data_IF_713267875279
#
_entry.id   IF_713267875279
#
_cell.length_a   1.000
_cell.length_b   1.000
_cell.length_c   1.000
_cell.angle_alpha   90.00
_cell.angle_beta   90.00
_cell.angle_gamma   90.00
#
_symmetry.space_group_name_H-M   'P 1'
#
loop_
_entity.id
_entity.type
_entity.pdbx_description
1 polymer ?
#
# COMPACT_ATOMS: atom_id res chain seq x y z
N UNK A 1 -3.76 -12.01 17.79
CA UNK A 1 -3.62 -10.52 17.57
C UNK A 1 -4.20 -10.09 16.07
N UNK A 2 -4.78 -8.96 16.08
CA UNK A 2 -5.27 -8.77 14.53
C UNK A 2 -3.62 -8.39 13.59
N UNK A 3 -3.83 -8.45 12.54
CA UNK A 3 -2.45 -8.83 11.96
C UNK A 3 -2.26 -7.41 11.45
N UNK A 4 -1.38 -6.84 10.60
CA UNK A 4 -0.93 -5.53 9.96
C UNK A 4 -1.58 -5.84 8.72
N UNK A 5 -1.46 -7.01 8.12
CA UNK A 5 -1.82 -7.60 7.23
C UNK A 5 -3.58 -7.14 6.39
N UNK A 6 -4.32 -6.94 7.86
CA UNK A 6 -5.85 -6.62 7.92
C UNK A 6 -5.97 -5.49 7.48
N UNK A 7 -5.34 -4.54 8.11
CA UNK A 7 -5.19 -2.57 7.39
C UNK A 7 -4.43 -2.67 5.62
N UNK A 8 -3.56 -3.65 5.48
CA UNK A 8 -3.71 -3.32 3.85
C UNK A 8 -4.72 -3.72 3.23
N UNK A 9 -5.21 -5.21 3.51
CA UNK A 9 -6.40 -5.29 2.62
C UNK A 9 -7.71 -4.22 2.43
N UNK A 10 -7.95 -3.72 3.92
CA UNK A 10 -8.52 -2.30 4.16
C UNK A 10 -8.29 -1.46 3.16
N UNK A 11 -7.14 -0.60 3.24
CA UNK A 11 -7.00 0.27 2.14
C UNK A 11 -7.10 -0.35 0.69
N UNK A 12 -6.61 -1.43 0.14
CA UNK A 12 -6.67 -1.78 -0.80
C UNK A 12 -8.29 -1.82 -1.13
N UNK A 13 -9.08 -2.38 -0.25
CA UNK A 13 -10.37 -2.63 -0.85
C UNK A 13 -11.19 -1.20 -0.58
N UNK A 14 -10.80 -0.34 0.04
CA UNK A 14 -11.26 0.78 -0.69
C UNK A 14 -10.71 1.78 -1.71
N UNK A 15 -9.66 1.56 -2.12
CA UNK A 15 -8.90 1.80 -2.99
C UNK A 15 -9.82 1.22 -4.48
N UNK A 16 -9.86 -0.23 -4.67
CA UNK A 16 -10.81 -0.70 -5.19
C UNK A 16 -12.09 -0.30 -5.48
N UNK A 17 -12.72 -0.13 -4.57
CA UNK A 17 -14.55 0.44 -4.45
C UNK A 17 -14.02 1.00 -4.64
N UNK A 18 -13.84 2.37 -4.07
CA UNK A 18 -14.49 3.59 -4.49
C UNK A 18 -13.33 4.72 -5.53
N UNK A 19 -13.04 3.42 -6.41
CA UNK A 19 -11.85 4.31 -7.49
C UNK A 19 -10.48 5.43 -7.09
N UNK A 20 -10.03 5.63 -5.73
CA UNK A 20 -9.67 6.50 -5.39
C UNK A 20 -8.99 7.38 -6.09
N UNK A 21 -8.35 8.20 -6.98
CA UNK A 21 -7.91 8.55 -8.08
C UNK A 21 -6.99 9.71 -7.76
N UNK A 22 -5.72 10.15 -7.60
CA UNK A 22 -4.98 11.46 -7.15
C UNK A 22 -5.30 12.23 -7.82
N UNK A 23 -5.99 13.76 -7.54
CA UNK A 23 -5.88 14.79 -8.03
C UNK A 23 -4.58 15.33 -8.30
N UNK A 24 -4.62 14.95 -9.32
CA UNK A 24 -3.54 16.11 -10.21
C UNK A 24 -3.21 16.85 -10.34
N UNK A 25 -2.64 17.85 -9.59
CA UNK A 25 -1.71 19.17 -9.37
C UNK A 25 -0.52 18.99 -8.74
N UNK A 26 0.76 18.81 -9.18
CA UNK A 26 2.00 18.37 -8.25
C UNK A 26 2.62 20.06 -7.64
N UNK A 27 1.50 20.49 -7.44
CA UNK A 27 1.82 21.92 -6.91
C UNK A 27 1.06 21.84 -5.19
N UNK A 28 1.55 22.21 -4.24
CA UNK A 28 0.96 22.80 -2.92
C UNK A 28 0.62 21.37 -1.96
N UNK A 29 0.93 22.26 -0.44
CA UNK A 29 0.95 21.32 0.55
C UNK A 29 -0.08 20.47 1.22
N UNK A 30 -0.68 19.93 -0.33
CA UNK A 30 -2.27 18.86 0.44
C UNK A 30 -2.63 17.65 -0.52
N UNK A 31 -1.37 17.26 -0.25
CA UNK A 31 -1.02 15.82 -0.79
C UNK A 31 -1.48 14.40 -0.74
N UNK A 32 -2.74 14.40 0.72
CA UNK A 32 -3.41 13.82 0.80
C UNK A 32 -5.39 14.22 0.11
N UNK A 33 -5.11 14.76 -0.70
CA UNK A 33 -6.81 15.11 -1.60
C UNK A 33 -7.01 13.83 -2.36
N UNK A 34 -7.79 13.35 -2.31
CA UNK A 34 -8.15 12.54 -3.73
C UNK A 34 -9.38 12.40 -4.10
N UNK A 35 -9.75 12.14 -5.27
CA UNK A 35 -10.92 12.13 -5.87
C UNK A 35 -11.44 10.46 -5.37
N UNK A 36 -12.86 10.19 -4.97
CA UNK A 36 -13.73 9.36 -4.90
C UNK A 36 -14.62 9.35 -5.54
N UNK A 37 -14.82 8.16 -6.41
CA UNK A 37 -16.33 7.82 -7.00
C UNK A 37 -17.18 7.55 -6.17
N UNK A 38 -18.65 8.06 -5.20
CA UNK A 38 -19.61 7.74 -4.95
C UNK A 38 -20.33 6.90 -5.78
N UNK A 39 -21.42 5.94 -5.32
CA UNK A 39 -22.23 4.97 -5.79
C UNK A 39 -22.98 5.45 -6.75
N UNK A 40 -22.72 7.10 -7.17
CA UNK A 40 -23.19 7.82 -8.30
C UNK A 40 -22.70 7.87 -9.75
N UNK A 41 -21.32 7.66 -9.18
CA UNK A 41 -20.40 7.56 -9.83
C UNK A 41 -19.41 9.05 -10.42
N UNK A 42 -19.75 10.00 -9.39
CA UNK A 42 -19.95 11.45 -9.25
C UNK A 42 -18.30 11.78 -8.56
N UNK A 43 -17.62 12.16 -9.04
CA UNK A 43 -16.48 12.74 -7.83
C UNK A 43 -16.26 13.69 -7.10
N UNK A 44 -15.97 13.03 -6.35
CA UNK A 44 -15.99 13.55 -4.80
C UNK A 44 -14.46 13.60 -4.15
N UNK A 45 -14.14 15.59 -3.96
CA UNK A 45 -12.97 15.15 -3.33
C UNK A 45 -13.05 15.14 -1.74
N UNK A 46 -11.82 14.12 -1.34
CA UNK A 46 -12.08 13.47 0.17
C UNK A 46 -10.56 13.91 0.53
N UNK A 47 -10.45 13.58 1.71
CA UNK A 47 -8.91 13.85 2.63
C UNK A 47 -8.91 12.22 2.81
N UNK A 48 -8.57 11.51 2.27
CA UNK A 48 -8.09 10.16 2.09
C UNK A 48 -7.55 9.57 3.62
N UNK A 49 -6.87 10.53 4.48
CA UNK A 49 -6.19 10.23 5.33
C UNK A 49 -7.54 9.99 6.37
N UNK A 50 -7.85 11.25 7.01
CA UNK A 50 -9.17 11.25 7.24
C UNK A 50 -10.37 9.87 7.04
N UNK A 51 -10.70 9.61 6.30
CA UNK A 51 -11.24 8.92 5.48
C UNK A 51 -10.90 7.21 5.50
N UNK A 52 -9.87 6.56 6.26
CA UNK A 52 -9.06 5.45 6.30
C UNK A 52 -9.13 5.21 7.50
N UNK A 53 -8.66 6.60 8.76
CA UNK A 53 -8.55 6.50 9.59
C UNK A 53 -10.06 6.34 10.04
N UNK A 54 -11.02 7.15 10.09
CA UNK A 54 -12.96 6.52 10.42
C UNK A 54 -12.94 5.36 10.09
N UNK A 55 -12.44 4.38 9.01
CA UNK A 55 -12.68 3.19 8.53
C UNK A 55 -12.12 2.01 9.39
N UNK A 56 -10.63 2.71 9.85
CA UNK A 56 -10.36 2.13 10.89
C UNK A 56 -10.86 2.08 12.59
N UNK A 57 -11.09 2.83 12.20
CA UNK A 57 -12.46 3.26 13.63
C UNK A 57 -13.11 2.24 13.68
N UNK A 58 -13.88 2.30 12.91
CA UNK A 58 -15.29 1.53 12.48
C UNK A 58 -14.87 -0.16 12.57
N UNK A 59 -14.07 -0.45 11.92
CA UNK A 59 -13.45 -1.71 12.13
C UNK A 59 -12.91 -2.53 13.11
N UNK A 60 -12.78 -1.36 14.60
CA UNK A 60 -12.24 -1.66 15.79
C UNK A 60 -10.96 -2.05 15.50
N UNK A 61 -10.45 -1.90 14.22
CA UNK A 61 -8.94 -1.83 14.63
C UNK A 61 -7.84 -1.15 14.88
N UNK A 62 -8.39 0.04 15.67
CA UNK A 62 -7.67 1.06 16.31
C UNK A 62 -7.66 0.47 17.82
N UNK A 63 -7.86 -0.51 18.20
CA UNK A 63 -7.83 -1.16 19.34
C UNK A 63 -6.29 -1.67 19.86
N UNK A 64 -5.63 -1.11 19.01
CA UNK A 64 -4.42 -1.28 19.39
C UNK A 64 -3.33 -0.64 20.61
N UNK A 65 -2.56 -1.00 21.65
CA UNK A 65 -2.12 0.04 22.39
C UNK A 65 -1.21 1.02 21.64
N UNK A 66 -1.41 2.24 22.48
CA UNK A 66 -0.78 3.40 21.71
C UNK A 66 0.65 3.52 20.81
N UNK A 67 1.63 2.81 21.35
CA UNK A 67 2.61 3.17 20.44
C UNK A 67 2.39 2.15 19.34
N UNK A 68 1.59 1.78 18.87
CA UNK A 68 0.84 0.74 17.56
C UNK A 68 0.41 2.09 16.89
N UNK A 69 -0.58 2.30 17.39
CA UNK A 69 -1.14 3.71 17.05
C UNK A 69 -0.67 4.54 16.23
N UNK A 70 0.40 5.21 17.03
CA UNK A 70 1.36 6.00 16.29
C UNK A 70 2.03 5.40 15.45
N UNK A 71 2.53 4.51 14.88
CA UNK A 71 3.22 3.78 14.17
C UNK A 71 2.61 3.63 13.29
N UNK A 72 1.11 2.65 13.03
CA UNK A 72 0.40 2.83 12.55
C UNK A 72 -0.06 4.57 11.78
N UNK A 73 -0.58 5.25 12.46
CA UNK A 73 -0.57 6.67 12.19
C UNK A 73 0.03 6.79 10.80
N UNK A 74 2.24 6.72 11.70
CA UNK A 74 3.12 7.57 11.19
C UNK A 74 3.08 6.85 9.53
N UNK A 75 2.63 5.53 9.40
CA UNK A 75 2.78 4.58 8.24
C UNK A 75 2.07 4.66 7.47
N UNK A 76 0.87 4.73 7.65
CA UNK A 76 -0.47 5.17 7.33
C UNK A 76 -0.59 5.79 5.97
N UNK A 77 0.04 7.32 5.75
CA UNK A 77 0.16 8.11 4.96
C UNK A 77 1.61 6.99 3.55
N UNK A 78 2.54 6.62 4.09
CA UNK A 78 3.08 5.73 3.43
C UNK A 78 2.24 4.43 2.65
N UNK A 79 1.86 3.97 3.25
CA UNK A 79 0.82 2.72 2.64
C UNK A 79 -0.28 2.86 1.46
N UNK A 80 -1.01 4.31 1.67
CA UNK A 80 -1.54 4.81 0.97
C UNK A 80 -1.26 5.74 -0.22
N UNK A 81 0.32 6.02 -0.48
CA UNK A 81 1.22 6.29 -1.29
C UNK A 81 1.74 5.10 -2.03
N UNK A 82 1.99 4.25 -1.36
CA UNK A 82 2.56 3.04 -2.09
C UNK A 82 1.00 1.82 -2.99
N UNK A 83 0.11 1.69 -2.21
CA UNK A 83 -1.24 1.50 -2.78
C UNK A 83 -1.49 1.97 -3.87
N UNK A 84 -1.62 3.38 -3.90
CA UNK A 84 -1.13 4.43 -5.28
C UNK A 84 -0.97 3.99 -6.54
N UNK A 85 0.33 3.74 -5.84
CA UNK A 85 1.54 3.00 -6.81
C UNK A 85 1.75 1.51 -7.05
N UNK A 86 1.04 1.10 -6.61
CA UNK A 86 1.24 -0.33 -6.77
C UNK A 86 -0.21 -0.47 -7.68
N UNK A 87 -1.23 -0.06 -7.73
CA UNK A 87 -2.28 0.24 -8.71
C UNK A 87 -1.99 0.79 -9.96
N UNK A 88 -0.97 1.98 -9.76
CA UNK A 88 -1.44 3.20 -10.96
C UNK A 88 -0.25 3.59 -11.84
N UNK A 89 1.21 2.88 -10.74
CA UNK A 89 2.48 3.35 -11.66
C UNK A 89 3.26 1.64 -11.87
N UNK A 90 2.85 0.68 -11.13
CA UNK A 90 3.55 -0.39 -11.55
C UNK A 90 3.15 -1.61 -12.13
N UNK A 91 3.74 -1.70 -13.46
CA UNK A 91 3.26 -2.98 -14.43
C UNK A 91 3.97 -4.24 -13.97
N UNK A 92 3.00 -5.34 -14.21
CA UNK A 92 3.39 -6.68 -14.27
C UNK A 92 4.32 -6.74 -15.89
N UNK A 93 5.32 -7.49 -15.65
CA UNK A 93 6.76 -7.49 -16.82
C UNK A 93 7.38 -6.63 -16.98
N UNK A 94 7.21 -5.43 -16.21
CA UNK A 94 7.47 -4.37 -17.13
C UNK A 94 9.00 -4.01 -15.23
N UNK A 95 7.57 -3.80 -14.26
CA UNK A 95 8.58 -3.27 -13.01
C UNK A 95 8.58 -4.81 -12.19
N UNK A 96 8.15 -5.83 -12.29
CA UNK A 96 7.78 -6.68 -11.43
C UNK A 96 7.61 -8.12 -12.33
N UNK A 97 7.87 -8.93 -11.88
CA UNK A 97 7.45 -10.74 -12.50
C UNK A 97 6.73 -11.19 -11.51
N UNK A 98 5.76 -12.20 -11.17
CA UNK A 98 5.35 -13.08 -11.15
C UNK A 98 5.89 -14.47 -11.22
N UNK A 99 7.13 -15.20 -10.39
CA UNK A 99 7.37 -16.42 -10.38
C UNK A 99 6.27 -17.63 -10.36
N UNK A 100 6.91 -18.60 -10.92
CA UNK A 100 6.12 -19.80 -10.79
C UNK A 100 5.50 -20.36 -9.27
N UNK A 101 6.17 -19.81 -8.19
CA UNK A 101 6.04 -20.24 -6.86
C UNK A 101 4.87 -19.40 -6.16
N UNK A 102 4.51 -18.50 -7.57
CA UNK A 102 3.29 -17.40 -6.70
C UNK A 102 4.11 -15.97 -6.14
N UNK A 103 5.32 -15.63 -6.15
CA UNK A 103 6.08 -14.65 -5.68
C UNK A 103 6.65 -13.81 -6.70
N UNK A 104 6.52 -12.17 -5.73
CA UNK A 104 6.76 -11.36 -6.99
C UNK A 104 7.98 -11.09 -6.51
N UNK A 105 8.64 -10.65 -8.05
CA UNK A 105 9.97 -10.69 -8.40
C UNK A 105 10.19 -9.45 -8.60
N UNK A 106 11.28 -8.39 -8.20
CA UNK A 106 11.67 -6.92 -8.91
C UNK A 106 12.25 -7.07 -10.17
N UNK A 107 12.04 -6.46 -11.39
CA UNK A 107 12.72 -6.66 -12.65
C UNK A 107 13.51 -5.45 -12.72
N UNK A 108 14.42 -5.32 -12.88
CA UNK A 108 15.56 -4.08 -12.99
C UNK A 108 15.57 -3.95 -14.29
N UNK A 109 14.77 -3.61 -15.33
CA UNK A 109 14.45 -3.35 -16.76
C UNK A 109 15.13 -2.20 -17.65
N UNK A 110 15.34 -1.26 -16.32
CA UNK A 110 16.55 -0.21 -16.56
C UNK A 110 18.12 -0.39 -17.12
N UNK A 111 18.40 -1.44 -15.97
CA UNK A 111 20.07 -1.44 -16.16
C UNK A 111 20.67 -2.44 -16.85
N UNK A 112 19.76 -3.83 -16.56
CA UNK A 112 20.65 -5.21 -16.56
C UNK A 112 19.54 -5.90 -17.42
N UNK A 113 18.54 -6.03 -17.07
CA UNK A 113 17.99 -6.99 -16.98
C UNK A 113 17.55 -8.57 -16.49
N UNK A 114 18.60 -8.49 -15.20
CA UNK A 114 18.84 -9.56 -14.08
C UNK A 114 17.73 -9.52 -13.07
N UNK A 115 16.66 -10.22 -12.69
CA UNK A 115 16.02 -10.49 -11.92
C UNK A 115 16.35 -10.24 -10.60
N UNK A 116 15.84 -9.56 -9.35
CA UNK A 116 16.42 -9.67 -7.95
C UNK A 116 15.33 -10.66 -7.36
N UNK A 117 15.31 -11.40 -7.11
CA UNK A 117 14.72 -12.60 -6.08
C UNK A 117 14.53 -11.93 -5.11
N UNK A 118 15.61 -11.36 -4.50
CA UNK A 118 15.90 -11.46 -3.11
C UNK A 118 15.25 -9.43 -2.83
N UNK A 119 15.11 -8.78 -3.66
CA UNK A 119 14.85 -7.59 -3.06
C UNK A 119 13.14 -7.49 -3.22
N UNK A 120 12.82 -6.50 -2.01
CA UNK A 120 11.79 -6.43 -1.14
C UNK A 120 11.21 -5.08 -1.34
N UNK A 121 10.08 -4.28 -1.69
CA UNK A 121 10.05 -2.92 -1.59
C UNK A 121 8.78 -3.16 -0.10
N UNK A 122 9.69 -1.95 0.33
CA UNK A 122 9.42 -1.65 1.66
C UNK A 122 7.94 -0.24 1.55
N UNK A 123 7.84 -0.07 3.22
CA UNK A 123 6.61 0.47 3.32
C UNK A 123 5.08 -0.10 2.61
N UNK A 124 4.97 -1.64 2.57
CA UNK A 124 3.92 -2.04 2.22
C UNK A 124 3.44 -2.32 1.00
N UNK A 125 4.61 -1.60 0.17
CA UNK A 125 4.24 -1.94 -1.54
C UNK A 125 4.26 -3.20 -2.10
N UNK A 126 5.22 -3.87 -1.54
CA UNK A 126 5.41 -5.17 -1.83
C UNK A 126 3.99 -6.00 -1.05
N UNK A 127 3.48 -5.95 -0.27
CA UNK A 127 2.38 -6.55 0.18
C UNK A 127 1.14 -6.01 -0.75
N UNK A 128 0.94 -4.89 -1.40
CA UNK A 128 -0.07 -4.43 -1.98
C UNK A 128 0.11 -4.79 -3.38
N UNK A 129 1.46 -4.88 -4.02
CA UNK A 129 1.24 -6.08 -5.21
C UNK A 129 1.31 -7.50 -5.42
N UNK A 130 1.02 -7.99 -3.92
CA UNK A 130 1.07 -9.35 -3.30
C UNK A 130 -1.09 -9.42 -3.59
N UNK A 131 -1.34 -8.46 -3.09
CA UNK A 131 -2.72 -8.14 -2.96
C UNK A 131 -3.59 -7.92 -4.85
N UNK A 132 -2.47 -7.02 -5.51
CA UNK A 132 -3.19 -6.96 -6.63
C UNK A 132 -3.73 -8.13 -7.61
N UNK A 133 -2.28 -9.12 -7.17
CA UNK A 133 -2.20 -10.36 -7.55
C UNK A 133 -3.38 -11.40 -6.85
N UNK A 134 -4.22 -11.36 -5.73
CA UNK A 134 -4.47 -12.16 -5.03
C UNK A 134 -3.56 -13.37 -4.21
N UNK A 135 -2.26 -12.80 -4.05
CA UNK A 135 -0.83 -13.56 -3.75
C UNK A 135 -1.04 -13.68 -2.56
N UNK A 136 -0.56 -14.72 -1.68
CA UNK A 136 -0.48 -14.66 -0.54
C UNK A 136 0.09 -13.85 0.63
N UNK A 137 0.20 -12.66 0.96
CA UNK A 137 0.44 -11.67 2.01
C UNK A 137 1.93 -12.15 2.60
N UNK A 138 2.55 -12.02 2.73
CA UNK A 138 4.22 -11.74 3.03
C UNK A 138 3.96 -10.74 4.46
N UNK A 139 4.50 -11.27 5.62
CA UNK A 139 5.17 -10.21 6.54
C UNK A 139 5.71 -9.48 6.24
N UNK A 140 5.53 -8.07 6.77
CA UNK A 140 6.70 -7.00 6.26
C UNK A 140 7.84 -7.52 7.16
N UNK A 141 9.08 -8.06 6.93
CA UNK A 141 10.14 -8.28 7.77
C UNK A 141 10.93 -6.89 8.21
N UNK A 142 10.81 -6.41 9.64
CA UNK A 142 11.10 -5.36 10.15
C UNK A 142 12.40 -5.73 10.51
N UNK A 143 13.30 -5.48 9.88
CA UNK A 143 14.88 -5.85 10.08
C UNK A 143 15.49 -4.85 11.00
N UNK A 144 14.92 -4.98 12.28
CA UNK A 144 15.49 -3.90 13.31
C UNK A 144 16.38 -4.07 13.93
N UNK A 145 17.36 -5.46 13.74
CA UNK A 145 18.56 -5.66 14.50
C UNK A 145 19.85 -5.64 13.47
N UNK A 146 20.63 -4.97 13.04
CA UNK A 146 21.72 -5.50 12.68
C UNK A 146 22.63 -5.48 13.53
N UNK A 147 23.23 -6.71 14.03
CA UNK A 147 23.96 -6.90 15.12
C UNK A 147 24.99 -7.30 14.16
N UNK A 148 25.74 -6.53 14.13
CA UNK A 148 27.25 -6.79 13.18
C UNK A 148 28.43 -7.01 14.58
N UNK A 149 29.12 -8.53 14.60
CA UNK A 149 30.04 -8.81 15.55
C UNK A 149 31.49 -8.50 15.36
#
# INVERSE_FOLDING_TARGET
MKSLTVIFRLIWNCFSTYHISSTGRDNDEDNDCFVMKNEQNEPCKINILTFIEKKLEDQNLLRYPNYRQQYIQSKLRAWIQSCKHAMYSMYENIDYVISDDGKIVVVDYQNTGVSRTNMHWNNGLHQFLQLKHNLRLSPERMCDSFFSN
#
